data_IF_067710551851
#
_entry.id   IF_067710551851
#
_cell.length_a   1.000
_cell.length_b   1.000
_cell.length_c   1.000
_cell.angle_alpha   90.00
_cell.angle_beta   90.00
_cell.angle_gamma   90.00
#
_symmetry.space_group_name_H-M   'P 1'
#
loop_
_entity.id
_entity.type
_entity.pdbx_description
1 polymer ?
#
# COMPACT_ATOMS: atom_id res chain seq x y z
N UNK A 1 -19.67 10.97 -7.59
CA UNK A 1 -18.54 12.29 -6.79
C UNK A 1 -17.29 11.34 -7.97
N UNK A 2 -16.08 10.93 -8.01
CA UNK A 2 -15.46 10.75 -8.67
C UNK A 2 -15.01 10.64 -9.85
N UNK A 3 -17.03 9.73 -10.70
CA UNK A 3 -17.01 10.10 -12.40
C UNK A 3 -17.36 11.50 -12.89
N UNK A 4 -18.06 12.30 -12.04
CA UNK A 4 -18.69 13.56 -12.27
C UNK A 4 -17.22 14.55 -13.17
N UNK A 5 -16.21 14.31 -11.85
CA UNK A 5 -15.25 15.01 -11.70
C UNK A 5 -13.99 15.08 -13.01
N UNK A 6 -14.18 13.38 -13.40
CA UNK A 6 -13.02 12.57 -14.24
C UNK A 6 -13.64 13.11 -15.86
N UNK A 7 -15.26 12.89 -15.74
CA UNK A 7 -15.90 13.58 -17.18
C UNK A 7 -15.71 15.13 -17.20
N UNK A 8 -15.43 16.16 -16.45
CA UNK A 8 -14.96 17.25 -16.58
C UNK A 8 -13.88 17.25 -16.68
N UNK A 9 -12.91 16.69 -16.75
CA UNK A 9 -11.05 17.00 -16.86
C UNK A 9 -10.96 16.41 -18.43
N UNK A 10 -10.80 17.80 -19.22
CA UNK A 10 -10.75 17.56 -20.74
C UNK A 10 -9.05 16.84 -20.76
N UNK A 11 -8.16 16.94 -20.05
CA UNK A 11 -7.19 15.83 -20.15
C UNK A 11 -6.52 15.35 -18.83
N UNK A 12 -5.43 14.84 -19.27
CA UNK A 12 -4.65 14.37 -18.53
C UNK A 12 -4.09 14.70 -17.56
N UNK A 13 -3.44 15.74 -18.37
CA UNK A 13 -2.48 16.93 -17.62
C UNK A 13 -3.27 17.43 -16.38
N UNK A 14 -4.50 17.74 -16.81
CA UNK A 14 -5.36 18.73 -16.02
C UNK A 14 -5.83 17.87 -14.24
N UNK A 15 -5.47 16.38 -14.05
CA UNK A 15 -5.36 15.78 -13.22
C UNK A 15 -3.74 15.03 -12.65
N UNK A 16 -2.95 16.05 -13.13
CA UNK A 16 -1.35 15.43 -13.04
C UNK A 16 -0.84 16.04 -11.14
N UNK A 17 -1.18 15.99 -10.05
CA UNK A 17 -0.96 16.28 -8.94
C UNK A 17 0.77 15.49 -8.36
N UNK A 18 1.03 17.31 -8.89
CA UNK A 18 2.73 16.97 -7.95
C UNK A 18 3.24 16.30 -6.70
N UNK A 19 3.83 15.92 -6.39
CA UNK A 19 3.64 15.30 -5.06
C UNK A 19 4.83 16.23 -3.81
N UNK A 20 5.39 17.15 -4.87
CA UNK A 20 6.27 18.10 -3.88
C UNK A 20 6.92 19.29 -5.02
N UNK A 21 6.67 20.33 -4.67
CA UNK A 21 6.63 21.46 -5.90
C UNK A 21 8.46 21.66 -5.45
N UNK A 22 8.86 21.31 -4.18
CA UNK A 22 10.66 21.78 -4.16
C UNK A 22 11.48 20.77 -4.29
N UNK A 23 10.87 19.67 -4.03
CA UNK A 23 11.35 17.91 -5.08
C UNK A 23 11.70 18.25 -6.64
N UNK A 24 13.19 18.14 -6.55
CA UNK A 24 13.71 18.35 -8.20
C UNK A 24 13.39 17.04 -8.90
N UNK A 25 12.98 16.18 -8.49
CA UNK A 25 11.95 14.93 -9.04
C UNK A 25 10.51 15.11 -9.69
N UNK A 26 10.24 16.54 -9.07
CA UNK A 26 8.73 16.45 -9.44
C UNK A 26 7.84 15.57 -9.76
N UNK A 27 8.02 14.63 -9.14
CA UNK A 27 7.02 12.83 -9.35
C UNK A 27 6.00 13.63 -9.23
N UNK A 28 4.88 12.91 -9.79
CA UNK A 28 3.57 13.61 -10.05
C UNK A 28 3.01 11.81 -10.46
N UNK A 29 1.49 11.97 -9.75
CA UNK A 29 0.48 10.74 -10.02
C UNK A 29 -0.93 11.57 -10.69
N UNK A 30 -1.15 10.43 -11.22
CA UNK A 30 -2.33 10.29 -12.20
C UNK A 30 -3.21 9.08 -12.60
N UNK A 31 -4.70 9.75 -13.43
CA UNK A 31 -5.32 9.01 -13.06
C UNK A 31 -5.13 9.09 -15.21
N UNK A 32 -4.93 8.16 -15.95
CA UNK A 32 -4.57 8.12 -17.15
C UNK A 32 -5.76 7.65 -18.44
N UNK A 33 -6.25 6.48 -17.40
CA UNK A 33 -7.75 5.93 -17.88
C UNK A 33 -8.76 5.73 -17.06
N UNK A 34 -10.00 5.63 -17.23
CA UNK A 34 -11.21 5.54 -16.54
C UNK A 34 -12.20 4.91 -17.18
N UNK A 35 -13.05 4.20 -16.71
CA UNK A 35 -14.22 3.72 -16.97
C UNK A 35 -15.33 3.45 -16.22
N UNK A 36 -16.91 4.02 -16.14
CA UNK A 36 -17.59 3.75 -15.30
C UNK A 36 -18.22 2.05 -15.20
N UNK A 37 -18.36 1.56 -14.53
CA UNK A 37 -19.36 0.00 -14.82
C UNK A 37 -20.99 0.57 -13.99
N UNK A 38 -22.29 0.47 -15.12
CA UNK A 38 -23.22 0.47 -14.03
C UNK A 38 -23.59 -0.65 -13.50
N UNK A 39 -23.01 -1.59 -13.62
CA UNK A 39 -23.28 -3.31 -13.05
C UNK A 39 -23.05 -2.83 -11.16
N UNK A 40 -21.79 -2.11 -10.98
CA UNK A 40 -21.13 -1.84 -9.81
C UNK A 40 -21.28 -0.92 -9.12
N UNK A 41 -21.87 0.36 -10.06
CA UNK A 41 -21.77 1.67 -9.99
C UNK A 41 -20.99 2.17 -9.28
N UNK A 42 -19.59 1.96 -10.22
CA UNK A 42 -18.21 2.23 -9.76
C UNK A 42 -17.17 2.91 -10.93
N UNK A 43 -16.80 3.90 -10.73
CA UNK A 43 -15.49 4.24 -11.75
C UNK A 43 -14.21 3.00 -11.29
N UNK A 44 -13.68 2.34 -12.34
CA UNK A 44 -12.91 2.11 -12.61
C UNK A 44 -11.35 2.81 -13.42
N UNK A 45 -10.02 2.51 -12.53
CA UNK A 45 -9.08 4.00 -13.19
C UNK A 45 -7.95 2.71 -13.20
N UNK A 46 -7.25 3.44 -13.95
CA UNK A 46 -5.78 3.02 -14.32
C UNK A 46 -5.09 4.65 -13.65
N UNK A 47 -4.33 4.30 -12.68
CA UNK A 47 -3.29 5.03 -11.64
C UNK A 47 -1.98 4.72 -11.91
N UNK A 48 -1.40 6.08 -12.19
CA UNK A 48 -0.15 6.13 -12.46
C UNK A 48 0.72 6.77 -12.05
N UNK A 49 2.21 5.93 -12.01
CA UNK A 49 3.11 7.49 -10.62
C UNK A 49 4.00 7.58 -11.73
N UNK A 50 4.69 8.97 -11.58
CA UNK A 50 5.57 9.29 -13.39
C UNK A 50 6.31 10.29 -12.92
N UNK A 51 7.81 10.52 -13.43
CA UNK A 51 8.32 11.86 -13.08
C UNK A 51 8.92 12.84 -14.18
N UNK A 52 8.77 13.78 -14.16
CA UNK A 52 9.65 14.42 -15.68
C UNK A 52 11.41 13.70 -16.23
N UNK A 53 11.68 13.44 -17.13
CA UNK A 53 13.01 12.83 -17.39
C UNK A 53 12.76 11.74 -18.92
N UNK A 54 13.67 11.62 -19.59
CA UNK A 54 14.30 11.29 -20.69
C UNK A 54 14.27 9.95 -20.60
N UNK A 55 14.24 8.87 -19.98
CA UNK A 55 14.02 7.60 -19.78
C UNK A 55 13.15 7.11 -20.88
N UNK A 56 13.40 5.52 -20.85
CA UNK A 56 13.11 4.47 -21.99
C UNK A 56 11.52 3.98 -21.55
N UNK A 57 10.44 4.81 -20.59
CA UNK A 57 9.11 4.41 -20.99
C UNK A 57 8.57 5.80 -20.93
N UNK A 58 7.93 6.41 -21.56
CA UNK A 58 7.58 7.42 -22.28
C UNK A 58 6.10 8.03 -22.29
N UNK A 59 5.93 8.90 -21.42
CA UNK A 59 3.98 9.78 -21.40
C UNK A 59 4.59 11.27 -22.22
N UNK A 60 3.76 10.77 -23.83
CA UNK A 60 4.34 12.23 -24.58
C UNK A 60 3.20 13.37 -24.51
N UNK A 61 3.69 14.28 -24.60
CA UNK A 61 3.22 15.92 -24.56
C UNK A 61 1.52 15.25 -24.96
N UNK A 62 1.51 15.15 -26.37
CA UNK A 62 0.42 14.34 -26.99
C UNK A 62 -0.41 13.70 -26.17
N UNK A 63 0.05 12.35 -25.47
CA UNK A 63 -0.65 11.70 -24.71
C UNK A 63 -1.24 12.67 -23.18
N UNK A 64 -0.55 13.69 -22.50
CA UNK A 64 -0.86 14.59 -21.69
C UNK A 64 -2.26 15.39 -21.85
N UNK A 65 -2.40 15.68 -23.22
CA UNK A 65 -3.48 16.36 -24.08
C UNK A 65 -4.52 15.49 -24.77
N UNK A 66 -4.44 14.05 -24.28
CA UNK A 66 -5.47 13.48 -24.33
C UNK A 66 -6.31 13.27 -23.22
N UNK A 67 -7.68 13.29 -23.52
CA UNK A 67 -8.85 13.00 -22.42
C UNK A 67 -8.41 12.11 -21.77
N UNK A 68 -8.47 10.50 -22.32
CA UNK A 68 -7.70 9.14 -21.71
C UNK A 68 -6.56 8.47 -22.54
N UNK A 69 -5.57 8.10 -21.69
CA UNK A 69 -5.03 7.04 -22.16
C UNK A 69 -4.69 5.52 -22.03
N UNK A 70 -4.28 4.58 -22.30
CA UNK A 70 -4.20 3.48 -21.90
C UNK A 70 -2.42 2.87 -21.74
N UNK A 71 -2.35 1.81 -21.14
CA UNK A 71 -0.93 1.18 -20.48
C UNK A 71 -0.04 1.04 -21.65
N UNK A 72 -1.42 0.65 -22.74
CA UNK A 72 -0.56 0.24 -24.23
C UNK A 72 0.11 1.32 -25.05
N UNK A 73 -0.41 2.23 -24.50
CA UNK A 73 -0.24 3.25 -25.16
C UNK A 73 1.53 4.41 -24.96
N UNK A 74 1.85 3.82 -23.71
CA UNK A 74 2.67 4.07 -22.94
C UNK A 74 3.74 2.92 -23.78
N UNK A 75 4.61 3.39 -24.27
CA UNK A 75 6.11 2.60 -24.81
C UNK A 75 6.05 2.31 -26.58
N UNK A 76 5.37 3.56 -27.21
CA UNK A 76 4.94 3.70 -28.87
C UNK A 76 5.48 4.86 -29.63
N UNK A 77 6.50 5.56 -29.31
CA UNK A 77 6.71 6.90 -29.84
C UNK A 77 7.91 7.57 -28.95
N UNK A 78 9.01 6.98 -30.30
CA UNK A 78 10.54 7.86 -30.37
C UNK A 78 9.76 9.29 -30.76
N UNK A 79 10.57 10.26 -30.00
CA UNK A 79 11.15 11.59 -30.56
C UNK A 79 10.40 12.37 -29.73
N UNK A 80 9.17 12.56 -28.54
CA UNK A 80 8.99 13.52 -27.89
C UNK A 80 8.93 13.27 -26.51
N UNK A 81 9.40 13.60 -25.24
CA UNK A 81 9.46 13.04 -24.57
C UNK A 81 9.03 14.04 -22.99
N UNK A 82 7.73 13.71 -22.17
CA UNK A 82 7.75 14.74 -21.22
C UNK A 82 7.84 14.25 -20.07
N UNK A 83 7.34 13.25 -19.61
CA UNK A 83 7.60 12.05 -18.46
C UNK A 83 8.05 10.80 -18.57
N UNK A 84 8.71 10.19 -17.30
CA UNK A 84 8.56 8.50 -17.32
C UNK A 84 7.66 8.14 -16.63
N UNK A 85 7.00 7.11 -17.27
CA UNK A 85 6.39 6.09 -15.76
C UNK A 85 7.08 5.10 -15.29
N UNK A 86 6.85 5.59 -13.70
CA UNK A 86 7.70 4.90 -12.83
C UNK A 86 7.42 3.59 -11.94
N UNK A 87 5.17 3.33 -12.40
CA UNK A 87 4.29 2.86 -12.17
C UNK A 87 3.32 3.02 -12.34
N UNK A 88 2.62 1.72 -12.81
CA UNK A 88 0.62 1.73 -12.37
C UNK A 88 -0.02 0.59 -12.06
N UNK A 89 -0.89 1.02 -11.23
CA UNK A 89 -1.80 0.09 -10.98
C UNK A 89 -3.05 0.66 -10.93
N UNK A 90 -4.72 -0.58 -10.97
CA UNK A 90 -5.07 -0.15 -11.03
C UNK A 90 -6.18 0.37 -9.26
N UNK A 91 -7.46 0.62 -9.92
CA UNK A 91 -8.24 0.49 -8.86
C UNK A 91 -10.11 0.82 -9.47
N UNK A 92 -10.63 0.51 -8.35
CA UNK A 92 -11.96 0.76 -8.64
C UNK A 92 -12.46 1.32 -7.42
N UNK A 93 -13.62 2.68 -7.51
CA UNK A 93 -14.21 3.37 -6.23
C UNK A 93 -15.29 3.34 -6.67
N UNK A 94 -16.31 2.59 -5.48
CA UNK A 94 -17.94 2.87 -5.23
C UNK A 94 -18.19 3.89 -4.11
N UNK A 95 -19.34 3.94 -3.88
CA UNK A 95 -19.53 5.12 -3.06
C UNK A 95 -18.94 4.37 -1.17
N UNK A 96 -18.85 3.44 -1.52
CA UNK A 96 -18.51 3.03 -0.06
C UNK A 96 -17.00 1.75 -0.10
N UNK A 97 -17.14 1.48 -1.18
CA UNK A 97 -15.47 0.26 -1.42
C UNK A 97 -14.31 0.90 -2.28
N UNK A 98 -13.42 0.55 -1.78
CA UNK A 98 -12.19 1.20 -3.20
C UNK A 98 -11.41 -0.27 -3.06
N UNK A 99 -11.54 -0.39 -3.97
CA UNK A 99 -10.92 -1.83 -4.50
C UNK A 99 -9.57 -1.64 -5.34
N UNK A 100 -8.14 -2.26 -4.81
CA UNK A 100 -7.56 -1.92 -5.61
C UNK A 100 -6.11 -3.05 -5.40
N UNK A 101 -5.37 -3.30 -6.83
CA UNK A 101 -4.11 -4.15 -6.76
C UNK A 101 -2.93 -3.60 -6.42
N UNK A 102 -2.71 -2.69 -5.64
CA UNK A 102 -1.62 -1.70 -5.04
C UNK A 102 -1.09 -2.79 -4.66
N UNK A 103 0.54 -3.00 -4.75
CA UNK A 103 1.01 -4.21 -3.70
C UNK A 103 1.35 -3.47 -2.38
N UNK A 104 1.01 -4.88 -1.81
CA UNK A 104 0.41 -4.73 0.41
C UNK A 104 1.79 -4.45 0.61
N UNK A 105 2.93 -4.28 -0.08
CA UNK A 105 3.99 -3.69 0.58
C UNK A 105 4.68 -2.22 0.86
N UNK A 106 3.16 -1.20 0.18
CA UNK A 106 2.72 0.48 0.35
C UNK A 106 1.59 0.25 0.80
N UNK A 107 1.33 1.21 1.52
CA UNK A 107 0.04 1.66 2.48
C UNK A 107 -1.12 2.62 1.26
N UNK A 108 -1.90 2.70 1.68
CA UNK A 108 -3.14 3.07 0.72
C UNK A 108 -2.78 4.52 0.47
N UNK A 109 -1.75 5.54 1.64
CA UNK A 109 -1.68 6.81 1.84
C UNK A 109 -1.63 7.77 0.53
N UNK A 110 -0.94 7.12 -0.32
CA UNK A 110 -0.43 8.13 -2.06
C UNK A 110 -1.79 7.71 -2.90
N UNK A 111 -2.48 7.09 -2.94
CA UNK A 111 -3.70 6.83 -3.36
C UNK A 111 -5.15 8.00 -3.07
N UNK A 112 -4.76 7.50 -1.63
CA UNK A 112 -5.84 8.53 -0.72
C UNK A 112 -5.53 9.88 -1.06
N UNK A 113 -4.11 10.50 -0.59
CA UNK A 113 -3.61 11.97 -0.74
C UNK A 113 -4.16 12.42 -2.27
N UNK A 114 -3.90 11.47 -3.48
CA UNK A 114 -4.21 11.97 -4.86
C UNK A 114 -5.83 12.39 -4.84
N UNK A 115 -6.84 11.73 -4.45
CA UNK A 115 -8.26 11.32 -4.19
C UNK A 115 -8.76 12.36 -3.45
N UNK A 116 -7.96 13.18 -2.70
CA UNK A 116 -8.05 13.61 -1.40
C UNK A 116 -8.26 15.18 -2.35
N UNK A 117 -7.03 15.33 -2.85
CA UNK A 117 -6.30 16.71 -4.06
C UNK A 117 -7.28 16.60 -5.35
N UNK A 118 -7.27 15.76 -5.90
CA UNK A 118 -8.05 15.81 -6.90
C UNK A 118 -9.62 15.59 -6.92
N UNK A 119 -10.61 15.33 -6.04
CA UNK A 119 -11.63 15.77 -5.57
C UNK A 119 -11.96 16.97 -4.97
N UNK A 120 -10.97 17.59 -4.34
CA UNK A 120 -10.72 18.77 -3.14
C UNK A 120 -11.73 18.38 -2.08
N UNK A 121 -11.70 17.37 -1.63
CA UNK A 121 -11.97 16.97 -0.41
C UNK A 121 -11.29 16.10 0.93
N UNK A 122 -10.43 16.74 1.50
CA UNK A 122 -9.45 16.76 2.61
C UNK A 122 -10.09 15.43 3.62
N UNK A 123 -11.38 15.28 3.43
CA UNK A 123 -11.85 14.36 5.05
C UNK A 123 -12.11 13.19 4.28
N UNK A 124 -11.71 12.32 3.00
CA UNK A 124 -11.91 11.28 2.36
C UNK A 124 -10.57 10.77 3.01
N UNK A 125 -11.41 9.55 3.90
CA UNK A 125 -10.29 8.39 4.39
C UNK A 125 -11.12 6.72 4.26
N UNK A 126 -9.77 6.61 4.00
CA UNK A 126 -10.07 4.84 3.40
C UNK A 126 -9.54 4.10 4.81
N UNK A 127 -10.11 2.88 5.53
CA UNK A 127 -9.87 2.07 5.96
C UNK A 127 -9.82 0.77 5.38
N UNK A 128 -8.93 -0.10 5.78
CA UNK A 128 -9.24 -1.37 5.14
C UNK A 128 -10.32 -2.12 5.47
N UNK A 129 -10.68 -3.11 4.83
CA UNK A 129 -11.76 -4.03 5.62
C UNK A 129 -11.00 -5.29 5.81
N UNK A 130 -11.39 -5.56 6.52
CA UNK A 130 -10.98 -6.71 7.45
C UNK A 130 -12.21 -8.00 7.69
N UNK A 131 -11.65 -9.11 7.36
CA UNK A 131 -12.33 -9.93 6.76
C UNK A 131 -13.01 -10.60 8.26
N UNK A 132 -14.04 -10.61 8.36
CA UNK A 132 -14.87 -10.93 9.29
C UNK A 132 -15.10 -12.65 9.23
N UNK A 133 -14.95 -13.21 7.94
CA UNK A 133 -15.58 -14.72 7.90
C UNK A 133 -14.69 -15.58 8.08
N UNK A 134 -13.64 -15.20 7.51
CA UNK A 134 -12.42 -15.96 8.08
C UNK A 134 -12.69 -17.05 9.39
N UNK A 135 -11.74 -17.99 9.32
CA UNK A 135 -12.06 -19.12 10.58
C UNK A 135 -11.51 -17.84 12.20
N UNK A 136 -11.02 -17.18 11.89
CA UNK A 136 -10.35 -16.14 13.01
C UNK A 136 -10.95 -14.74 13.17
N UNK A 137 -12.61 -15.30 13.98
CA UNK A 137 -13.24 -14.32 14.57
C UNK A 137 -12.02 -13.18 15.23
N UNK A 138 -12.48 -11.95 14.89
CA UNK A 138 -11.48 -11.17 15.04
C UNK A 138 -11.84 -10.86 16.72
N UNK A 139 -12.63 -10.92 17.73
CA UNK A 139 -13.01 -11.35 18.68
C UNK A 139 -11.71 -12.13 19.57
N UNK A 140 -11.08 -13.26 18.82
CA UNK A 140 -10.38 -13.67 19.35
C UNK A 140 -8.94 -13.23 18.81
N UNK A 141 -8.52 -12.12 18.50
CA UNK A 141 -7.29 -11.72 18.70
C UNK A 141 -6.62 -11.31 19.78
N UNK A 142 -5.62 -11.32 20.23
CA UNK A 142 -5.56 -10.72 21.52
C UNK A 142 -4.11 -9.72 21.60
N UNK A 143 -3.47 -10.25 20.40
CA UNK A 143 -2.08 -9.07 20.33
C UNK A 143 -1.18 -9.50 18.73
N UNK A 144 -0.95 -8.11 18.55
CA UNK A 144 -0.40 -8.00 17.10
C UNK A 144 1.52 -7.96 17.76
N UNK A 145 2.07 -8.95 17.15
CA UNK A 145 3.56 -9.39 17.16
C UNK A 145 4.66 -8.51 16.04
N UNK A 146 4.98 -7.63 15.84
CA UNK A 146 5.29 -7.03 14.84
C UNK A 146 7.06 -7.70 15.10
N UNK A 147 7.99 -8.43 13.59
CA UNK A 147 9.07 -9.03 14.40
C UNK A 147 10.19 -8.65 13.62
N UNK A 148 11.49 -8.46 12.91
CA UNK A 148 12.44 -8.75 11.79
C UNK A 148 12.11 -9.76 11.31
N UNK A 149 12.24 -10.17 9.86
CA UNK A 149 12.22 -11.63 9.01
C UNK A 149 12.86 -11.96 9.23
N UNK A 150 13.23 -13.16 9.49
CA UNK A 150 14.00 -14.17 10.39
C UNK A 150 14.78 -14.64 9.09
N UNK A 151 15.78 -14.11 8.49
CA UNK A 151 16.66 -14.74 7.34
C UNK A 151 16.94 -16.29 7.85
N UNK A 152 16.14 -17.12 7.36
CA UNK A 152 16.11 -18.47 7.31
C UNK A 152 17.95 -18.93 6.97
N UNK A 153 18.51 -19.05 7.84
CA UNK A 153 20.12 -19.85 7.96
C UNK A 153 19.94 -20.69 6.46
N UNK A 154 19.78 -20.48 6.01
CA UNK A 154 19.73 -20.92 4.18
C UNK A 154 20.49 -19.96 2.81
N UNK A 155 21.53 -18.93 3.15
CA UNK A 155 21.83 -18.16 2.57
C UNK A 155 23.40 -18.97 2.73
N UNK A 156 24.13 -20.12 1.69
CA UNK A 156 25.63 -20.15 1.85
C UNK A 156 26.15 -18.97 1.18
N UNK A 157 27.65 -18.38 2.14
CA UNK A 157 27.90 -17.45 2.00
C UNK A 157 28.48 -17.07 0.21
N UNK A 158 28.20 -15.90 -0.30
CA UNK A 158 28.95 -15.49 -1.08
C UNK A 158 29.67 -14.16 -0.31
N UNK A 159 30.62 -13.91 -0.32
CA UNK A 159 31.71 -12.81 0.33
C UNK A 159 32.00 -12.56 -0.97
N UNK A 160 31.33 -11.35 -1.46
CA UNK A 160 31.46 -10.13 -2.23
C UNK A 160 31.96 -9.09 -0.92
N UNK A 161 32.92 -8.95 -1.00
CA UNK A 161 33.63 -7.79 -0.59
C UNK A 161 33.76 -6.96 -1.67
N UNK A 162 33.81 -5.31 -1.20
CA UNK A 162 33.80 -3.79 -1.71
C UNK A 162 32.11 -3.73 -1.96
N UNK A 163 31.19 -2.93 -1.17
CA UNK A 163 30.67 -1.85 -1.37
C UNK A 163 30.86 -0.82 0.04
N UNK A 164 31.37 0.42 -0.74
CA UNK A 164 31.35 1.34 0.20
C UNK A 164 29.81 1.47 1.27
N UNK A 165 29.90 2.32 1.95
CA UNK A 165 28.87 2.81 2.53
C UNK A 165 27.91 3.66 2.04
N UNK A 166 27.18 3.62 0.83
CA UNK A 166 26.52 4.17 0.37
C UNK A 166 24.99 5.23 1.26
N UNK A 167 25.81 6.15 1.81
CA UNK A 167 25.85 7.18 2.68
C UNK A 167 23.38 7.26 2.04
N UNK A 168 22.61 6.57 2.82
CA UNK A 168 21.43 6.65 2.50
C UNK A 168 20.81 7.76 3.59
N UNK A 169 20.73 9.11 2.97
CA UNK A 169 20.41 10.26 3.09
C UNK A 169 18.77 10.04 2.33
N UNK A 170 18.23 9.14 2.88
CA UNK A 170 16.54 9.54 2.98
C UNK A 170 16.20 10.80 3.03
N UNK A 171 15.30 11.78 2.28
CA UNK A 171 14.77 13.27 2.59
C UNK A 171 13.98 12.72 3.86
N UNK A 172 14.42 13.21 4.88
CA UNK A 172 13.49 13.25 6.02
C UNK A 172 12.61 13.73 5.94
N UNK A 173 11.20 13.38 5.14
CA UNK A 173 9.52 13.55 5.15
C UNK A 173 9.35 14.13 6.54
N UNK A 174 9.03 15.12 6.98
CA UNK A 174 8.45 15.58 8.15
C UNK A 174 7.00 14.68 8.15
N UNK A 175 7.13 13.76 9.38
CA UNK A 175 5.76 12.75 9.51
C UNK A 175 6.11 11.16 10.10
N UNK A 176 7.57 10.32 8.78
CA UNK A 176 7.97 9.78 9.42
C UNK A 176 8.69 9.28 10.65
N UNK A 177 7.98 8.90 12.15
CA UNK A 177 8.93 8.46 12.84
C UNK A 177 9.61 6.88 12.80
N UNK A 178 10.70 7.18 11.94
CA UNK A 178 11.40 5.52 12.07
C UNK A 178 11.96 5.11 13.30
N UNK A 179 11.08 4.04 13.81
CA UNK A 179 11.22 3.38 15.21
C UNK A 179 11.89 1.90 14.79
N UNK A 180 13.33 2.17 15.46
CA UNK A 180 14.39 0.93 15.16
C UNK A 180 14.26 0.11 16.28
N UNK A 181 13.76 -0.72 16.32
CA UNK A 181 13.34 -1.73 17.27
C UNK A 181 14.52 -2.36 18.04
N UNK A 182 15.64 -2.93 17.11
CA UNK A 182 16.82 -3.04 17.79
C UNK A 182 17.79 -2.04 18.85
N UNK A 183 17.31 -0.24 18.38
CA UNK A 183 17.73 0.95 19.05
C UNK A 183 16.86 1.21 20.18
N UNK A 184 15.64 0.76 20.24
CA UNK A 184 14.82 0.90 21.11
C UNK A 184 15.31 0.02 22.59
N UNK A 185 15.34 -1.29 21.61
CA UNK A 185 15.78 -2.64 22.92
C UNK A 185 16.85 -2.64 23.56
N UNK A 186 18.03 -1.55 22.48
CA UNK A 186 19.54 -1.89 22.97
C UNK A 186 19.46 -0.22 24.15
N UNK A 187 18.02 0.70 23.91
CA UNK A 187 18.65 1.78 25.25
C UNK A 187 17.67 0.92 25.98
N UNK A 188 16.24 0.42 26.11
CA UNK A 188 16.03 -0.01 27.26
C UNK A 188 16.91 -1.04 27.85
N UNK A 189 17.94 -2.07 27.33
CA UNK A 189 19.48 -2.50 28.01
C UNK A 189 19.71 -1.95 29.17
N UNK A 190 20.20 -1.07 28.00
CA UNK A 190 21.66 0.58 28.50
C UNK A 190 21.08 0.96 29.68
N UNK A 191 19.85 1.19 29.78
CA UNK A 191 18.91 1.99 30.79
C UNK A 191 18.72 0.81 32.44
N UNK A 192 18.73 -0.04 31.95
CA UNK A 192 17.78 -1.38 32.71
C UNK A 192 19.46 -2.16 33.10
N UNK A 193 20.36 -2.21 32.42
CA UNK A 193 21.42 -3.57 32.91
C UNK A 193 22.87 -2.56 32.87
N UNK A 194 23.36 -2.79 33.91
CA UNK A 194 24.95 -1.68 33.87
C UNK A 194 25.97 -2.99 32.84
N UNK A 195 25.74 -3.93 32.87
CA UNK A 195 26.73 -4.64 32.07
C UNK A 195 26.83 -4.77 30.31
N UNK A 196 24.89 -4.15 29.93
CA UNK A 196 24.68 -3.51 28.79
C UNK A 196 25.16 -2.83 28.03
N UNK A 197 25.70 -1.88 28.91
CA UNK A 197 26.57 -0.22 28.68
C UNK A 197 27.88 -0.24 28.09
N UNK A 198 28.53 -1.96 28.24
CA UNK A 198 29.84 -2.06 27.58
C UNK A 198 29.99 -2.76 26.28
N UNK A 199 28.66 -3.39 25.92
CA UNK A 199 28.59 -3.67 24.51
C UNK A 199 28.24 -2.59 23.36
N UNK A 200 29.00 -2.89 22.63
CA UNK A 200 28.67 -2.05 21.24
C UNK A 200 27.30 -2.24 20.61
N UNK A 201 27.11 -1.52 19.85
CA UNK A 201 25.33 -1.44 19.16
C UNK A 201 25.67 -2.89 18.32
N UNK A 202 26.49 -3.13 17.19
CA UNK A 202 26.62 -4.02 16.69
C UNK A 202 26.72 -5.77 18.23
N UNK A 203 27.62 -5.85 18.69
CA UNK A 203 27.10 -6.53 20.02
C UNK A 203 25.99 -6.97 19.91
N UNK A 204 25.43 -5.97 20.51
CA UNK A 204 23.86 -6.35 21.30
C UNK A 204 23.00 -6.39 20.13
N UNK A 205 23.24 -5.74 18.95
CA UNK A 205 21.99 -6.16 17.74
C UNK A 205 22.55 -7.85 17.23
N UNK A 206 23.16 -8.48 17.46
CA UNK A 206 23.67 -10.12 17.17
C UNK A 206 23.09 -10.58 18.67
N UNK A 207 23.18 -10.31 19.60
CA UNK A 207 22.50 -11.22 20.58
C UNK A 207 21.36 -10.71 21.22
N UNK A 208 20.68 -9.27 20.91
CA UNK A 208 18.98 -9.45 20.75
C UNK A 208 17.83 -9.60 20.29
N UNK A 209 17.71 -10.04 19.95
CA UNK A 209 16.07 -10.30 19.05
C UNK A 209 14.90 -9.37 19.54
N UNK A 210 14.53 -8.63 19.00
CA UNK A 210 13.48 -7.20 19.62
C UNK A 210 12.12 -7.70 18.79
N UNK A 211 10.75 -7.76 19.45
CA UNK A 211 9.84 -7.67 19.03
C UNK A 211 9.05 -7.19 19.74
N UNK A 212 8.14 -6.37 19.31
CA UNK A 212 7.10 -5.34 19.49
C UNK A 212 5.90 -5.98 19.68
N UNK A 213 5.24 -6.04 20.89
CA UNK A 213 3.92 -6.52 20.90
C UNK A 213 2.62 -5.37 21.53
N UNK A 214 2.17 -5.38 21.08
CA UNK A 214 0.62 -4.70 21.05
C UNK A 214 -0.12 -5.88 21.30
N UNK A 215 -0.72 -5.63 22.84
CA UNK A 215 -2.09 -6.41 23.85
C UNK A 215 -3.10 -5.38 23.34
N UNK A 216 -4.10 -6.08 23.22
CA UNK A 216 -5.51 -5.60 22.87
C UNK A 216 -6.09 -6.04 24.23
N UNK A 217 -6.96 -5.05 24.74
CA UNK A 217 -8.17 -5.35 26.03
C UNK A 217 -9.09 -6.30 25.13
N UNK A 218 -9.77 -7.33 25.89
CA UNK A 218 -11.21 -7.79 25.16
C UNK A 218 -12.12 -6.87 24.56
N UNK A 219 -12.26 -7.10 23.46
CA UNK A 219 -13.32 -6.23 22.94
C UNK A 219 -14.72 -6.22 24.11
N UNK A 220 -15.09 -4.59 24.30
CA UNK A 220 -15.73 -4.41 25.04
C UNK A 220 -17.38 -5.12 24.70
N UNK A 221 -17.63 -5.47 25.65
CA UNK A 221 -19.31 -6.14 25.79
C UNK A 221 -20.18 -5.40 24.86
N UNK A 222 -19.97 -4.00 24.70
CA UNK A 222 -20.79 -3.35 23.79
C UNK A 222 -20.38 -2.80 22.71
N UNK A 223 -19.27 -3.59 22.28
CA UNK A 223 -19.25 -2.85 20.87
C UNK A 223 -19.55 -3.67 19.90
N UNK A 224 -19.83 -3.30 18.50
CA UNK A 224 -19.85 -4.72 17.04
C UNK A 224 -18.63 -5.20 16.94
N UNK A 225 -19.27 -6.03 16.14
CA UNK A 225 -17.90 -6.82 15.43
C UNK A 225 -17.28 -5.62 13.87
N UNK A 226 -18.69 -4.99 13.56
CA UNK A 226 -18.07 -3.95 12.34
C UNK A 226 -17.28 -3.14 13.06
N UNK A 227 -17.47 -2.32 14.29
CA UNK A 227 -16.79 -1.56 15.24
C UNK A 227 -15.28 -1.81 15.16
N UNK A 228 -14.84 -3.09 15.84
CA UNK A 228 -14.00 -3.36 16.29
C UNK A 228 -13.36 -4.34 14.84
N UNK A 229 -13.94 -4.52 13.88
CA UNK A 229 -13.28 -4.78 12.31
C UNK A 229 -12.55 -3.33 11.94
N UNK A 230 -13.16 -2.49 11.99
CA UNK A 230 -13.47 -0.84 11.73
C UNK A 230 -11.62 -0.42 12.49
N UNK A 231 -11.94 -0.31 13.72
CA UNK A 231 -10.26 -0.20 14.51
C UNK A 231 -9.30 -0.75 14.06
N UNK A 232 -9.52 -2.45 14.38
CA UNK A 232 -8.08 -2.78 13.93
C UNK A 232 -7.84 -2.48 12.08
N UNK A 233 -8.86 -2.49 11.34
CA UNK A 233 -8.67 -1.88 9.85
C UNK A 233 -7.63 -0.40 10.00
N UNK A 234 -8.35 0.35 10.84
CA UNK A 234 -7.79 1.49 11.32
C UNK A 234 -5.84 1.51 11.86
N UNK A 235 -6.35 0.60 12.70
CA UNK A 235 -4.28 -0.07 13.31
C UNK A 235 -3.50 -0.79 11.75
N UNK A 236 -3.95 -1.01 11.04
CA UNK A 236 -3.47 -1.70 9.74
C UNK A 236 -3.18 -0.88 8.83
N UNK A 237 -3.77 0.43 8.68
CA UNK A 237 -3.69 1.03 7.59
C UNK A 237 -2.19 1.49 7.28
N UNK A 238 -1.79 1.91 8.40
CA UNK A 238 -0.16 2.85 8.44
C UNK A 238 0.36 1.90 8.58
N UNK A 239 0.61 0.67 8.44
CA UNK A 239 1.66 -0.48 8.46
C UNK A 239 2.03 -0.86 6.76
N UNK A 240 3.11 -0.78 5.98
CA UNK A 240 3.26 -1.56 5.02
C UNK A 240 3.80 -2.72 5.30
N UNK A 241 3.73 -3.88 4.68
CA UNK A 241 4.32 -4.84 4.67
C UNK A 241 3.52 -5.86 5.71
N UNK A 242 2.76 -5.80 5.48
CA UNK A 242 1.41 -6.80 6.36
C UNK A 242 1.95 -8.28 6.40
N UNK A 243 2.53 -9.02 5.64
CA UNK A 243 3.22 -10.39 5.59
C UNK A 243 4.49 -10.36 6.75
N UNK A 244 5.28 -9.19 7.24
CA UNK A 244 5.87 -9.27 8.48
C UNK A 244 5.19 -8.90 9.77
N UNK A 245 4.05 -8.91 9.64
CA UNK A 245 3.32 -8.73 10.82
C UNK A 245 2.56 -9.84 11.05
N UNK A 246 2.36 -10.40 12.03
CA UNK A 246 1.77 -11.86 12.63
C UNK A 246 0.75 -11.39 14.28
N UNK A 247 -0.55 -12.06 14.32
CA UNK A 247 -1.68 -11.83 15.29
C UNK A 247 -1.71 -13.24 16.02
N UNK A 248 -1.57 -12.94 17.03
CA UNK A 248 -1.76 -14.24 18.26
C UNK A 248 -2.90 -14.26 18.29
N UNK A 249 -3.60 -15.10 18.26
CA UNK A 249 -5.16 -15.87 18.99
C UNK A 249 -5.24 -15.87 20.44
N UNK A 250 -6.13 -15.86 21.48
CA UNK A 250 -6.41 -15.71 22.76
C UNK A 250 -6.09 -16.91 23.15
N UNK A 251 -6.12 -18.09 22.52
CA UNK A 251 -5.82 -19.51 22.71
C UNK A 251 -4.02 -19.52 23.03
N UNK A 252 -3.59 -19.20 22.12
CA UNK A 252 -1.73 -18.64 21.58
C UNK A 252 -1.36 -19.83 20.98
N UNK A 253 -1.83 -20.51 20.11
CA UNK A 253 -1.44 -21.40 19.34
C UNK A 253 -1.44 -21.24 18.17
N UNK A 254 -2.38 -20.42 17.35
CA UNK A 254 -2.24 -19.29 15.79
C UNK A 254 -1.88 -18.41 15.73
N UNK A 255 -0.39 -17.95 14.94
CA UNK A 255 -0.60 -17.11 14.03
C UNK A 255 -0.79 -16.66 12.73
N UNK A 256 -1.60 -15.69 12.90
CA UNK A 256 -2.16 -14.94 11.62
C UNK A 256 -1.20 -13.90 10.99
N UNK A 257 -1.12 -13.73 9.69
CA UNK A 257 -0.11 -12.80 9.28
C UNK A 257 -1.51 -11.00 8.92
N UNK A 258 -0.31 -10.69 9.03
CA UNK A 258 -1.45 -9.18 8.82
C UNK A 258 -2.33 -8.87 7.41
N UNK A 259 -1.55 -9.82 6.52
CA UNK A 259 -2.22 -9.72 4.86
C UNK A 259 -3.95 -10.55 5.67
N UNK A 260 -3.58 -12.19 5.98
CA UNK A 260 -4.64 -12.74 6.16
C UNK A 260 -5.92 -12.30 6.49
N UNK A 261 -6.00 -10.64 7.42
CA UNK A 261 -6.64 -9.92 8.47
C UNK A 261 -7.75 -9.07 6.95
N UNK A 262 -6.49 -8.73 5.79
CA UNK A 262 -7.57 -8.44 5.07
C UNK A 262 -8.34 -8.77 4.15
N UNK A 263 -9.78 -7.93 4.10
CA UNK A 263 -10.38 -8.37 2.56
C UNK A 263 -9.65 -8.85 1.47
N UNK A 264 -9.37 -9.75 1.25
CA UNK A 264 -8.62 -9.57 -0.48
C UNK A 264 -9.25 -10.65 -1.01
N UNK A 265 -9.22 -10.88 -2.43
CA UNK A 265 -9.93 -11.81 -3.34
C UNK A 265 -8.14 -11.65 -4.14
N UNK A 266 -8.14 -13.24 -4.41
CA UNK A 266 -7.35 -13.67 -5.64
C UNK A 266 -8.25 -13.72 -7.35
N UNK A 267 -8.03 -12.87 -8.06
CA UNK A 267 -8.18 -13.24 -9.59
C UNK A 267 -7.34 -13.88 -10.29
N UNK A 268 -7.78 -14.09 -11.43
CA UNK A 268 -6.38 -14.97 -12.55
C UNK A 268 -6.86 -14.03 -13.62
N UNK A 269 -5.96 -13.36 -13.82
CA UNK A 269 -5.82 -12.65 -14.94
C UNK A 269 -4.75 -12.70 -16.26
N UNK A 270 -5.29 -13.28 -17.22
CA UNK A 270 -4.52 -13.42 -18.56
C UNK A 270 -3.67 -12.35 -18.43
N UNK A 271 -2.46 -12.73 -19.13
CA UNK A 271 -1.40 -11.95 -20.04
C UNK A 271 -1.48 -12.28 -21.44
N UNK A 272 -1.60 -10.79 -21.97
CA UNK A 272 -1.24 -10.56 -23.57
C UNK A 272 0.05 -11.48 -23.99
N UNK A 273 0.11 -11.78 -25.56
CA UNK A 273 1.18 -11.95 -25.64
C UNK A 273 2.65 -11.15 -25.88
N UNK A 274 2.59 -9.76 -25.28
CA UNK A 274 3.79 -8.66 -24.97
C UNK A 274 3.75 -8.97 -23.43
N UNK A 275 2.92 -9.74 -22.68
CA UNK A 275 3.71 -9.75 -21.19
C UNK A 275 2.69 -8.61 -20.18
N UNK A 276 1.52 -8.29 -21.04
CA UNK A 276 0.80 -6.87 -20.02
C UNK A 276 -0.23 -7.69 -19.32
N UNK A 277 -1.01 -7.45 -18.25
CA UNK A 277 -2.17 -7.67 -18.16
C UNK A 277 -3.17 -7.33 -18.65
N UNK A 278 -4.25 -8.41 -19.08
CA UNK A 278 -5.91 -8.21 -20.10
C UNK A 278 -6.79 -6.93 -19.08
N UNK A 279 -5.98 -5.74 -19.32
CA UNK A 279 -7.08 -4.38 -18.52
C UNK A 279 -8.58 -5.22 -18.03
N UNK A 280 -9.55 -4.94 -19.12
CA UNK A 280 -10.61 -5.52 -19.34
C UNK A 280 -11.08 -6.47 -18.08
N UNK A 281 -10.05 -7.70 -18.17
CA UNK A 281 -10.41 -9.05 -17.03
C UNK A 281 -10.10 -8.20 -15.45
N UNK A 282 -8.55 -7.56 -15.44
CA UNK A 282 -9.10 -6.93 -13.73
C UNK A 282 -9.95 -5.94 -13.57
N UNK A 283 -10.65 -5.10 -14.56
CA UNK A 283 -11.76 -4.13 -14.83
C UNK A 283 -13.70 -4.79 -14.18
N UNK A 284 -13.06 -6.38 -14.62
CA UNK A 284 -14.32 -6.90 -14.16
C UNK A 284 -14.23 -7.53 -12.98
N UNK A 285 -12.96 -8.07 -12.95
CA UNK A 285 -12.75 -8.38 -11.32
C UNK A 285 -13.16 -8.01 -10.33
N UNK A 286 -12.88 -6.87 -10.55
CA UNK A 286 -12.68 -5.65 -9.51
C UNK A 286 -14.35 -4.98 -9.38
N UNK A 287 -15.27 -4.97 -10.72
CA UNK A 287 -16.14 -4.62 -10.33
C UNK A 287 -17.08 -5.79 -10.03
N UNK A 288 -16.62 -6.95 -10.10
CA UNK A 288 -17.00 -8.40 -9.30
C UNK A 288 -17.00 -7.66 -7.77
N UNK A 289 -15.69 -8.19 -7.32
CA UNK A 289 -15.78 -7.94 -6.03
C UNK A 289 -15.95 -6.70 -5.75
N UNK A 290 -16.36 -5.84 -5.91
CA UNK A 290 -17.44 -4.08 -5.27
C UNK A 290 -18.60 -4.54 -5.20
N UNK A 291 -19.09 -5.56 -5.72
CA UNK A 291 -20.45 -5.99 -5.76
C UNK A 291 -20.67 -7.20 -4.55
N UNK A 292 -19.85 -8.01 -4.87
CA UNK A 292 -19.59 -9.01 -3.30
C UNK A 292 -19.67 -8.53 -2.05
N UNK A 293 -18.80 -7.18 -2.22
CA UNK A 293 -18.28 -6.91 -0.72
C UNK A 293 -19.96 -5.77 -0.18
N UNK A 294 -20.62 -5.11 -1.55
CA UNK A 294 -21.84 -4.58 -1.38
C UNK A 294 -23.04 -5.43 -0.83
N UNK A 295 -22.86 -6.68 -1.28
CA UNK A 295 -23.78 -7.89 -0.59
C UNK A 295 -23.53 -8.41 0.08
N UNK A 296 -22.14 -8.17 1.32
CA UNK A 296 -21.59 -8.67 2.36
C UNK A 296 -22.26 -7.74 3.48
N UNK A 297 -22.21 -6.27 3.03
CA UNK A 297 -22.77 -5.30 3.94
C UNK A 297 -24.43 -5.19 4.32
N UNK A 298 -24.67 -5.62 3.14
CA UNK A 298 -26.68 -5.64 3.09
C UNK A 298 -27.07 -7.68 3.83
N UNK A 299 -26.17 -8.35 4.22
CA UNK A 299 -26.51 -9.69 4.79
C UNK A 299 -26.03 -9.61 6.32
#
# INVERSE_FOLDING_TARGET
>A
MLHSLLEQSDTVESRCMVLSHEDPKKEQNLISYYQYSEHSKSVLCTMLKIAPGNEMEHVTNELFRKKLFTIDEIGRINIDTSAICKGYYYFAMSNNYLVTNQPLNRTIHSLQTYLRWFLNNELIEFTPVIDIKNEIKIKDISSIEVKEPTHSKKQKALKNKNEEPQNNNLPQTMGEKIISLPKLAADVLRNCMSEARSFSDIELSQLVSAKLLIKFKKKPKKMTDEDYASILGATLKPIAALDSISFKKANGATMVKGSELLRLKTAEIEVTESGKLVEQQIFQEMSRFIVELENEKNS
#
